data_IF_658509545158
#
_entry.id   IF_658509545158
#
_cell.length_a   1.000
_cell.length_b   1.000
_cell.length_c   1.000
_cell.angle_alpha   90.00
_cell.angle_beta   90.00
_cell.angle_gamma   90.00
#
_symmetry.space_group_name_H-M   'P 1'
#
loop_
_entity.id
_entity.type
_entity.pdbx_description
1 polymer ?
#
# COMPACT_ATOMS: atom_id res chain seq x y z
N UNK A 1 -19.57 -16.87 -12.51
CA UNK A 1 -18.54 -15.69 -11.96
C UNK A 1 -18.04 -16.21 -10.39
N UNK A 2 -16.26 -16.32 -10.55
CA UNK A 2 -16.07 -16.92 -8.97
C UNK A 2 -16.46 -15.72 -8.35
N UNK A 3 -16.93 -15.99 -7.15
CA UNK A 3 -17.02 -15.44 -5.66
C UNK A 3 -15.56 -14.26 -5.56
N UNK A 4 -15.44 -13.20 -5.32
CA UNK A 4 -14.23 -13.01 -4.74
C UNK A 4 -13.33 -13.49 -3.72
N UNK A 5 -12.54 -13.74 -3.23
CA UNK A 5 -12.05 -14.50 -2.49
C UNK A 5 -12.13 -13.54 -0.88
N UNK A 6 -11.37 -13.92 -0.10
CA UNK A 6 -11.26 -13.32 1.46
C UNK A 6 -10.23 -12.21 1.23
N UNK A 7 -10.62 -11.20 2.06
CA UNK A 7 -9.00 -10.46 2.20
C UNK A 7 -7.89 -11.31 2.42
N UNK A 8 -6.47 -10.53 2.40
CA UNK A 8 -5.59 -11.22 2.99
C UNK A 8 -5.09 -10.73 4.27
N UNK A 9 -4.92 -10.96 5.27
CA UNK A 9 -4.84 -10.78 6.87
C UNK A 9 -3.11 -11.19 7.32
N UNK A 10 -2.08 -10.77 7.45
CA UNK A 10 -0.56 -11.02 7.69
C UNK A 10 -0.56 -10.38 8.98
N UNK A 11 0.65 -11.31 9.70
CA UNK A 11 1.56 -10.69 10.38
C UNK A 11 2.62 -9.70 10.55
N UNK A 12 2.86 -8.55 11.01
CA UNK A 12 3.84 -7.95 11.18
C UNK A 12 4.86 -7.96 12.16
N UNK A 13 6.08 -7.27 12.51
CA UNK A 13 7.13 -7.60 13.58
C UNK A 13 5.84 -6.07 14.69
N UNK A 14 6.16 -6.86 15.85
CA UNK A 14 5.76 -6.01 17.12
C UNK A 14 4.60 -5.68 17.33
N UNK A 15 3.85 -6.85 17.22
CA UNK A 15 2.06 -7.10 17.44
C UNK A 15 1.47 -6.00 16.45
N UNK A 16 2.37 -5.67 15.22
CA UNK A 16 1.65 -4.97 13.41
C UNK A 16 0.90 -6.39 13.09
N UNK A 17 -0.09 -5.79 12.62
CA UNK A 17 -0.90 -6.25 11.36
C UNK A 17 -1.17 -5.83 10.17
N UNK A 18 -1.43 -6.80 8.82
CA UNK A 18 -1.87 -5.46 8.08
C UNK A 18 -2.69 -6.14 7.35
N UNK A 19 -3.36 -5.95 6.34
CA UNK A 19 -4.24 -6.54 5.66
C UNK A 19 -4.50 -5.88 4.29
N UNK A 20 -4.35 -6.78 2.84
CA UNK A 20 -4.61 -6.18 1.87
C UNK A 20 -6.08 -6.20 1.37
N UNK A 21 -7.25 -5.91 1.22
CA UNK A 21 -8.46 -6.21 0.53
C UNK A 21 -8.30 -6.62 -0.30
N UNK A 22 -9.34 -7.16 -0.82
CA UNK A 22 -10.27 -7.91 -1.97
C UNK A 22 -11.11 -6.91 -2.75
N UNK A 23 -11.29 -7.27 -4.23
CA UNK A 23 -12.72 -6.23 -4.28
C UNK A 23 -14.01 -6.59 -3.86
N UNK A 24 -14.02 -8.03 -2.60
CA UNK A 24 -15.51 -8.41 -2.16
C UNK A 24 -15.27 -7.11 -0.98
N UNK A 25 -14.34 -6.17 -0.72
CA UNK A 25 -14.39 -5.01 -0.05
C UNK A 25 -15.33 -3.87 -0.36
N UNK A 26 -15.57 -3.88 -1.73
CA UNK A 26 -15.94 -3.15 -3.08
C UNK A 26 -14.57 -2.11 -3.18
N UNK A 27 -15.35 -1.06 -3.98
CA UNK A 27 -14.12 0.25 -4.21
C UNK A 27 -13.83 0.77 -3.22
N UNK A 28 -12.96 1.11 -2.99
CA UNK A 28 -12.21 2.46 -1.74
C UNK A 28 -12.50 3.57 -2.25
N UNK A 29 -12.05 3.79 -3.45
CA UNK A 29 -11.73 5.35 -4.00
C UNK A 29 -12.61 6.25 -3.56
N UNK A 30 -12.15 7.60 -3.52
CA UNK A 30 -13.16 8.63 -3.37
C UNK A 30 -13.58 9.13 -4.70
N UNK A 31 -14.22 8.70 -5.51
CA UNK A 31 -15.00 9.58 -7.06
C UNK A 31 -15.74 10.67 -6.94
N UNK A 32 -16.06 11.34 -7.39
CA UNK A 32 -16.76 12.49 -7.40
C UNK A 32 -18.51 11.86 -7.37
N UNK A 33 -19.17 12.06 -6.70
CA UNK A 33 -20.99 11.77 -7.22
C UNK A 33 -21.09 10.57 -6.10
N UNK A 34 -22.30 10.09 -6.25
CA UNK A 34 -22.80 9.17 -5.21
C UNK A 34 -21.44 7.99 -4.95
N UNK A 35 -20.18 7.79 -5.97
CA UNK A 35 -19.27 6.73 -5.55
C UNK A 35 -18.44 7.90 -4.64
N UNK A 36 -18.86 8.98 -4.39
CA UNK A 36 -17.65 9.55 -3.01
C UNK A 36 -18.64 9.22 -1.74
N UNK A 37 -19.58 8.80 -1.19
CA UNK A 37 -20.16 8.45 -0.45
C UNK A 37 -20.08 7.46 0.08
N UNK A 38 -20.13 6.30 -0.97
CA UNK A 38 -20.23 4.56 -0.77
C UNK A 38 -18.50 4.58 -0.61
N UNK A 39 -17.68 5.03 -1.38
CA UNK A 39 -16.12 5.02 -0.98
C UNK A 39 -16.05 5.27 0.73
N UNK A 40 -16.25 6.44 0.87
CA UNK A 40 -16.98 6.86 2.84
C UNK A 40 -17.13 5.66 3.52
N UNK A 41 -18.32 5.39 3.31
CA UNK A 41 -18.80 3.81 3.81
C UNK A 41 -18.33 2.53 4.00
N UNK A 42 -17.65 2.06 2.56
CA UNK A 42 -16.66 1.46 3.31
C UNK A 42 -15.61 1.44 3.43
N UNK A 43 -14.59 2.56 3.25
CA UNK A 43 -13.70 3.15 4.83
C UNK A 43 -14.11 3.14 6.22
N UNK A 44 -15.20 3.47 6.49
CA UNK A 44 -15.95 3.46 7.76
C UNK A 44 -16.07 2.20 8.13
N UNK A 45 -16.70 1.15 7.51
CA UNK A 45 -16.93 -0.16 7.11
C UNK A 45 -15.49 -1.13 7.48
N UNK A 46 -14.89 -0.91 6.65
CA UNK A 46 -13.63 -1.42 6.68
C UNK A 46 -12.63 -0.62 8.36
N UNK A 47 -13.00 0.12 8.68
CA UNK A 47 -12.30 0.81 10.08
C UNK A 47 -13.20 0.10 11.33
N UNK A 48 -14.22 -0.29 11.04
CA UNK A 48 -15.02 -0.63 12.33
C UNK A 48 -14.81 -1.93 12.60
N UNK A 49 -14.82 -2.95 11.18
CA UNK A 49 -14.48 -4.46 11.17
C UNK A 49 -13.01 -4.64 11.68
N UNK A 50 -11.78 -3.79 11.83
CA UNK A 50 -10.61 -3.71 12.19
C UNK A 50 -10.73 -3.78 13.48
N UNK A 51 -11.92 -3.14 14.44
CA UNK A 51 -11.57 -2.81 15.34
C UNK A 51 -10.72 -0.98 15.96
N UNK A 52 -10.68 -0.25 14.73
CA UNK A 52 -10.12 0.94 15.07
C UNK A 52 -10.94 2.26 14.82
N UNK A 53 -10.07 3.30 15.34
CA UNK A 53 -11.12 4.26 15.33
C UNK A 53 -10.35 5.34 14.46
N UNK A 54 -9.57 5.27 13.61
CA UNK A 54 -9.56 6.02 12.68
C UNK A 54 -8.74 5.09 11.44
N UNK A 55 -9.13 5.08 10.05
CA UNK A 55 -8.00 4.96 9.12
C UNK A 55 -7.32 6.02 8.61
N UNK A 56 -6.02 6.11 8.74
CA UNK A 56 -5.18 7.46 8.33
C UNK A 56 -4.95 7.78 6.52
N UNK A 57 -5.64 8.00 5.39
CA UNK A 57 -5.08 7.86 4.42
C UNK A 57 -5.15 9.49 3.97
N UNK A 58 -4.27 9.35 2.57
CA UNK A 58 -3.82 11.01 2.03
C UNK A 58 -4.36 10.63 0.55
N UNK A 59 -4.83 11.90 -0.45
CA UNK A 59 -4.47 11.55 -1.61
C UNK A 59 -3.26 11.57 -2.01
N UNK A 60 -3.04 10.07 -2.79
CA UNK A 60 -1.86 9.73 -3.36
C UNK A 60 -1.69 10.37 -4.84
N UNK A 61 -0.22 10.68 -4.46
CA UNK A 61 0.31 11.43 -6.18
C UNK A 61 1.48 10.80 -6.54
N UNK A 62 1.94 9.48 -6.28
CA UNK A 62 3.15 8.69 -7.11
C UNK A 62 4.88 9.19 -6.10
N UNK A 63 4.39 9.99 -5.58
CA UNK A 63 5.16 10.58 -4.72
C UNK A 63 6.36 9.73 -3.61
N UNK A 64 7.00 10.33 -2.50
CA UNK A 64 8.11 9.90 -2.12
C UNK A 64 7.24 10.40 -0.41
N UNK A 65 6.32 11.10 -0.59
CA UNK A 65 6.28 11.70 1.20
C UNK A 65 5.75 10.05 2.01
N UNK A 66 5.56 10.22 2.83
CA UNK A 66 5.19 9.04 3.80
C UNK A 66 5.29 9.84 5.31
N UNK A 67 3.88 10.09 5.75
CA UNK A 67 3.45 11.04 6.95
C UNK A 67 3.31 10.15 8.39
N UNK A 68 4.03 10.77 9.37
CA UNK A 68 4.28 10.49 10.70
C UNK A 68 2.81 10.97 11.11
N UNK A 69 1.57 10.36 12.02
CA UNK A 69 0.90 9.84 12.21
C UNK A 69 0.98 10.15 13.69
N UNK A 70 0.85 11.31 14.65
CA UNK A 70 0.83 11.12 15.75
C UNK A 70 -0.28 12.01 16.76
N UNK A 71 -0.87 12.09 15.89
CA UNK A 71 -2.01 12.29 16.54
C UNK A 71 -2.89 12.72 15.51
N UNK A 72 -4.27 12.11 15.59
CA UNK A 72 -5.71 12.00 15.17
C UNK A 72 -7.00 12.66 15.79
N UNK A 73 -7.53 14.06 15.25
CA UNK A 73 -8.65 14.04 15.15
C UNK A 73 -10.18 13.43 14.42
N UNK A 74 -11.29 13.25 14.99
CA UNK A 74 -12.01 12.24 14.72
C UNK A 74 -11.64 11.10 14.61
N UNK A 75 -13.22 9.91 13.94
CA UNK A 75 -12.83 8.84 13.28
C UNK A 75 -13.32 8.06 11.85
N UNK A 76 -13.21 7.09 12.00
CA UNK A 76 -13.47 6.79 10.27
C UNK A 76 -12.49 6.71 9.37
N UNK A 77 -13.00 6.81 8.13
CA UNK A 77 -11.94 6.82 6.94
C UNK A 77 -11.80 7.55 6.51
N UNK A 78 -12.11 8.75 6.54
CA UNK A 78 -12.19 10.28 6.34
C UNK A 78 -10.63 10.53 5.50
N UNK A 79 -10.30 10.88 4.77
CA UNK A 79 -8.85 11.51 4.24
C UNK A 79 -7.92 12.44 4.68
N UNK A 80 -6.98 12.68 5.01
CA UNK A 80 -6.51 14.10 4.97
C UNK A 80 -6.45 14.85 4.59
N UNK A 81 -5.95 15.59 4.55
CA UNK A 81 -6.23 16.86 3.66
C UNK A 81 -4.90 17.03 2.70
N UNK A 82 -3.75 16.72 3.64
CA UNK A 82 -2.54 16.61 2.61
C UNK A 82 -1.96 15.32 2.03
N UNK A 83 -1.37 15.47 0.62
CA UNK A 83 -1.41 14.91 -0.51
C UNK A 83 -0.20 13.92 0.59
N UNK A 84 -0.10 12.38 0.24
CA UNK A 84 1.31 11.43 0.89
C UNK A 84 0.85 10.16 -0.18
N UNK A 85 2.05 9.33 -0.46
CA UNK A 85 2.07 8.19 -0.72
C UNK A 85 2.27 6.84 0.27
N UNK A 86 2.23 7.56 1.65
CA UNK A 86 2.22 6.61 2.58
C UNK A 86 2.00 7.40 3.88
N UNK A 87 1.79 6.55 4.55
CA UNK A 87 1.78 6.91 6.62
C UNK A 87 2.57 5.77 7.60
N UNK A 88 2.68 6.11 8.88
CA UNK A 88 3.32 5.44 9.79
C UNK A 88 2.63 5.91 10.90
N UNK A 89 2.73 5.23 11.93
CA UNK A 89 2.32 5.69 13.41
C UNK A 89 2.72 4.66 14.49
N UNK A 90 3.03 5.38 15.20
CA UNK A 90 2.86 4.10 16.74
C UNK A 90 1.83 4.11 17.53
N UNK A 91 0.49 4.74 17.35
CA UNK A 91 -0.95 4.94 17.88
C UNK A 91 -1.66 3.70 17.64
N UNK A 92 -2.14 3.33 19.31
CA UNK A 92 -3.29 2.12 19.11
C UNK A 92 -4.65 2.72 18.35
N UNK A 93 -4.94 1.61 17.76
CA UNK A 93 -6.63 2.25 17.41
C UNK A 93 -6.24 2.89 15.90
N UNK A 94 -5.25 3.49 15.59
CA UNK A 94 -5.19 4.03 14.37
C UNK A 94 -4.24 2.81 13.46
N UNK A 95 -5.18 2.79 11.82
CA UNK A 95 -5.01 2.09 10.81
C UNK A 95 -4.00 3.05 9.70
N UNK A 96 -2.85 2.53 9.37
CA UNK A 96 -2.78 3.77 7.95
C UNK A 96 -2.94 3.03 6.98
N UNK A 97 -3.66 3.85 5.83
CA UNK A 97 -4.08 2.93 4.29
C UNK A 97 -3.51 3.68 3.20
N UNK A 98 -3.46 2.83 2.64
CA UNK A 98 -2.85 3.28 0.99
C UNK A 98 -4.31 2.22 0.35
N UNK A 99 -4.07 3.31 -1.02
CA UNK A 99 -5.13 2.46 -2.20
C UNK A 99 -4.31 2.04 -3.43
N UNK A 100 -4.96 0.85 -4.40
CA UNK A 100 -3.73 0.52 -5.56
C UNK A 100 -5.17 -0.38 -6.22
N UNK A 101 -4.46 0.23 -7.32
CA UNK A 101 -5.00 -0.96 -8.59
C UNK A 101 -3.75 -1.12 -9.78
N UNK A 102 -2.81 -2.29 -9.12
CA UNK A 102 -1.75 -2.23 -9.60
C UNK A 102 -0.27 -1.80 -9.35
N UNK A 103 -0.27 -0.80 -8.28
CA UNK A 103 0.75 -0.10 -7.92
C UNK A 103 1.01 -0.87 -6.39
N UNK A 104 2.07 -0.89 -5.55
CA UNK A 104 2.64 -2.31 -4.77
C UNK A 104 1.82 -1.67 -3.65
N UNK A 105 0.86 -1.89 -3.03
CA UNK A 105 0.82 -1.22 -0.74
C UNK A 105 2.23 -2.32 -0.79
N UNK A 106 3.01 -1.73 0.68
CA UNK A 106 3.81 -2.23 0.87
C UNK A 106 3.47 -1.63 2.55
N UNK A 107 3.39 -2.94 3.02
CA UNK A 107 3.81 -3.00 4.92
C UNK A 107 5.04 -2.83 5.37
N UNK A 108 4.97 -2.36 6.49
CA UNK A 108 6.34 -1.76 7.67
C UNK A 108 5.87 -1.97 8.36
N UNK A 109 6.23 -2.84 9.76
CA UNK A 109 6.38 -2.65 11.04
C UNK A 109 7.79 -3.46 12.09
N UNK A 110 7.68 -3.12 12.71
CA UNK A 110 8.48 -3.10 14.03
C UNK A 110 8.17 -3.07 15.36
N UNK A 111 8.72 -3.09 16.52
CA UNK A 111 8.47 -3.23 17.53
C UNK A 111 7.62 -1.62 18.05
N UNK A 112 6.55 -1.57 18.72
CA UNK A 112 5.77 -0.45 18.60
C UNK A 112 5.30 1.20 17.21
N UNK A 113 5.64 0.53 15.90
CA UNK A 113 5.30 1.32 15.07
C UNK A 113 5.02 0.49 13.84
N UNK A 114 4.09 1.03 12.62
CA UNK A 114 3.65 0.46 11.72
C UNK A 114 3.41 1.51 10.21
N UNK A 115 3.63 1.15 9.35
CA UNK A 115 3.66 2.25 8.04
C UNK A 115 3.14 1.18 7.01
N UNK A 116 2.21 2.09 6.39
CA UNK A 116 2.20 1.42 4.72
C UNK A 116 2.30 2.45 3.27
N UNK A 117 3.02 1.87 2.83
CA UNK A 117 3.45 2.91 1.55
C UNK A 117 2.96 2.50 0.42
N UNK A 118 2.52 3.54 -0.64
CA UNK A 118 1.79 3.49 -1.87
C UNK A 118 3.40 3.09 -2.77
N UNK A 119 3.41 2.25 -3.28
CA UNK A 119 5.05 2.21 -4.24
C UNK A 119 4.52 1.89 -5.92
N UNK A 120 3.79 2.93 -6.62
CA UNK A 120 3.84 3.04 -7.45
C UNK A 120 5.09 3.17 -8.61
N UNK A 121 5.37 2.73 -9.75
CA UNK A 121 6.87 2.95 -9.67
C UNK A 121 7.88 4.05 -9.71
N UNK A 122 6.55 5.44 -10.11
CA UNK A 122 7.50 6.65 -9.70
C UNK A 122 8.21 6.87 -8.28
N UNK A 123 7.02 6.65 -7.29
CA UNK A 123 7.43 6.64 -5.82
C UNK A 123 8.95 5.64 -5.69
N UNK A 124 8.68 4.43 -5.95
CA UNK A 124 9.60 3.19 -5.68
C UNK A 124 10.82 3.66 -6.41
N UNK A 125 10.84 4.86 -7.64
CA UNK A 125 12.00 4.78 -8.67
C UNK A 125 12.69 5.97 -7.33
N UNK A 126 12.07 6.78 -6.81
CA UNK A 126 12.36 8.22 -6.04
C UNK A 126 12.40 7.64 -4.39
N UNK A 127 12.35 6.60 -4.04
CA UNK A 127 12.67 6.10 -2.92
C UNK A 127 11.43 6.31 -1.60
N UNK A 128 10.43 5.80 -2.56
CA UNK A 128 9.57 5.65 -1.56
C UNK A 128 9.32 4.93 -0.17
N UNK A 129 9.89 3.67 -0.52
CA UNK A 129 10.05 2.37 0.55
C UNK A 129 11.08 2.88 1.70
N UNK A 130 12.31 3.44 1.24
CA UNK A 130 13.19 3.96 2.25
C UNK A 130 12.51 5.43 3.18
N UNK A 131 11.97 6.14 2.60
CA UNK A 131 11.27 7.24 3.25
C UNK A 131 10.09 6.42 4.02
N UNK A 132 9.39 5.13 4.16
CA UNK A 132 8.57 4.49 4.80
C UNK A 132 9.54 4.01 5.76
N UNK A 133 10.92 3.35 5.49
CA UNK A 133 11.71 2.43 7.02
C UNK A 133 12.06 3.90 8.08
N UNK A 134 12.59 4.91 7.02
CA UNK A 134 12.88 5.98 7.88
C UNK A 134 12.15 6.61 8.54
N UNK A 135 10.38 7.09 8.48
CA UNK A 135 9.50 7.01 9.39
C UNK A 135 9.43 6.04 10.66
N UNK A 136 9.43 4.82 9.98
CA UNK A 136 9.40 3.67 11.05
C UNK A 136 10.41 4.04 12.14
N UNK A 137 11.94 4.22 11.74
CA UNK A 137 12.75 4.51 12.98
C UNK A 137 12.68 5.67 13.99
N UNK A 138 12.15 7.04 12.69
CA UNK A 138 11.59 8.18 13.35
C UNK A 138 10.93 7.79 14.88
N UNK A 139 9.95 6.96 14.67
CA UNK A 139 8.29 6.52 15.60
C UNK A 139 9.33 5.72 16.96
N UNK A 140 9.89 4.36 16.40
CA UNK A 140 10.54 3.84 17.18
C UNK A 140 11.87 3.46 17.60
N UNK A 141 12.78 4.35 16.92
CA UNK A 141 14.23 3.81 16.89
C UNK A 141 14.71 2.95 16.13
N UNK A 142 15.96 2.52 16.26
CA UNK A 142 16.10 0.93 15.78
C UNK A 142 15.72 0.23 15.89
N UNK A 143 15.13 -0.50 15.32
CA UNK A 143 14.26 -1.59 15.67
C UNK A 143 14.36 -3.15 14.67
N UNK A 144 14.20 -4.00 14.49
CA UNK A 144 14.01 -5.17 13.31
C UNK A 144 12.79 -4.90 12.79
N UNK A 145 13.03 -4.76 11.38
CA UNK A 145 11.52 -3.96 10.70
C UNK A 145 11.60 -5.65 9.64
N UNK A 146 9.97 -5.64 9.56
CA UNK A 146 9.41 -6.91 8.73
C UNK A 146 8.75 -5.63 8.12
N UNK A 147 8.94 -6.36 6.83
CA UNK A 147 8.28 -6.01 5.44
C UNK A 147 7.00 -6.90 4.50
N UNK A 148 6.34 -6.66 4.19
CA UNK A 148 5.19 -7.66 3.30
C UNK A 148 5.25 -6.28 2.24
N UNK A 149 5.00 -7.01 1.22
CA UNK A 149 4.75 -6.48 -0.17
C UNK A 149 3.60 -7.08 -0.68
N UNK A 150 2.35 -6.54 -0.99
CA UNK A 150 0.85 -6.37 -1.15
C UNK A 150 1.25 -7.08 -2.65
N UNK A 151 -0.66 -7.28 -2.88
CA UNK A 151 -0.91 -7.48 -4.05
C UNK A 151 -0.83 -6.05 -5.22
N UNK A 152 0.06 -6.71 -6.97
CA UNK A 152 0.27 -5.31 -7.17
C UNK A 152 0.37 -6.23 -8.82
N UNK A 153 0.92 -5.31 -9.43
CA UNK A 153 0.97 -5.74 -11.03
C UNK A 153 2.52 -6.74 -11.01
N UNK A 154 1.99 -8.03 -11.58
CA UNK A 154 3.49 -8.77 -11.55
C UNK A 154 3.80 -8.87 -13.02
N UNK A 155 5.31 -9.09 -12.74
CA UNK A 155 6.41 -9.35 -14.13
C UNK A 155 5.72 -9.63 -15.22
N UNK A 156 4.88 -10.77 -14.64
CA UNK A 156 3.99 -11.59 -16.31
C UNK A 156 3.30 -10.79 -16.64
N UNK A 157 3.03 -9.81 -16.35
CA UNK A 157 2.08 -8.75 -17.50
C UNK A 157 2.00 -7.57 -17.30
N UNK A 158 2.92 -7.11 -16.07
CA UNK A 158 3.54 -5.49 -16.29
C UNK A 158 4.56 -5.14 -17.52
N UNK A 159 3.45 -5.12 -18.69
CA UNK A 159 4.39 -4.14 -19.78
C UNK A 159 4.68 -2.87 -19.31
N UNK A 160 5.92 -1.85 -19.61
CA UNK A 160 6.31 -0.58 -19.37
C UNK A 160 6.80 0.11 -20.67
N UNK A 161 7.26 1.11 -21.02
CA UNK A 161 7.34 1.80 -21.44
C UNK A 161 8.97 1.95 -21.28
N UNK A 162 9.86 2.53 -22.00
CA UNK A 162 11.11 3.14 -21.41
C UNK A 162 11.87 3.76 -20.78
N UNK A 163 10.69 4.82 -20.32
CA UNK A 163 10.54 5.84 -19.23
C UNK A 163 10.67 5.13 -17.86
N UNK A 164 9.98 3.80 -17.58
CA UNK A 164 10.07 2.95 -16.30
C UNK A 164 11.04 2.31 -16.28
N UNK A 165 11.90 1.61 -17.42
CA UNK A 165 12.96 1.17 -17.14
C UNK A 165 14.35 1.97 -17.58
N UNK A 166 14.36 3.28 -18.08
CA UNK A 166 15.03 4.53 -17.52
C UNK A 166 15.63 4.67 -16.01
N UNK A 167 14.38 4.78 -14.89
CA UNK A 167 13.85 4.88 -13.61
C UNK A 167 14.79 3.95 -12.80
N UNK A 168 14.63 2.36 -13.29
CA UNK A 168 15.60 1.68 -13.02
C UNK A 168 16.82 1.51 -12.95
N UNK A 169 17.55 2.09 -14.09
CA UNK A 169 19.00 1.93 -14.71
C UNK A 169 18.45 0.72 -15.92
N UNK A 170 17.54 0.32 -16.14
CA UNK A 170 17.48 -0.89 -17.18
C UNK A 170 17.65 -0.64 -18.17
N UNK A 171 18.56 -1.66 -19.28
CA UNK A 171 18.92 -0.97 -20.50
C UNK A 171 18.29 -0.64 -21.31
N UNK A 172 18.11 -0.27 -22.60
CA UNK A 172 16.77 0.06 -23.87
C UNK A 172 16.96 -1.39 -24.29
N UNK A 173 16.13 -1.83 -24.76
CA UNK A 173 15.98 -3.40 -25.71
C UNK A 173 15.83 -4.55 -24.36
N UNK A 174 15.75 -4.45 -22.86
CA UNK A 174 15.43 -5.30 -22.20
C UNK A 174 14.12 -5.60 -22.46
N UNK A 175 13.46 -7.01 -21.67
CA UNK A 175 12.06 -7.47 -21.43
C UNK A 175 10.86 -6.32 -21.42
N UNK A 176 9.93 -6.46 -22.54
CA UNK A 176 9.06 -5.56 -22.58
C UNK A 176 8.17 -5.35 -21.06
N UNK A 177 8.62 -6.24 -20.22
CA UNK A 177 7.98 -6.22 -18.98
C UNK A 177 9.53 -5.59 -17.59
N UNK A 178 9.02 -5.37 -16.61
CA UNK A 178 9.13 -4.97 -15.35
C UNK A 178 8.98 -5.86 -14.12
N UNK A 179 9.63 -6.33 -12.97
CA UNK A 179 9.33 -6.69 -11.63
C UNK A 179 9.86 -5.43 -10.40
N UNK A 180 8.79 -4.84 -10.44
CA UNK A 180 8.54 -3.33 -9.53
C UNK A 180 8.52 -4.66 -8.13
N UNK A 181 8.15 -6.05 -7.81
CA UNK A 181 8.11 -6.53 -6.86
C UNK A 181 9.49 -6.69 -6.20
N UNK A 182 10.71 -7.38 -7.26
CA UNK A 182 11.59 -7.20 -6.87
C UNK A 182 12.42 -6.55 -6.64
N UNK A 183 12.59 -5.35 -7.42
CA UNK A 183 13.13 -4.19 -7.39
C UNK A 183 12.69 -3.85 -5.67
N UNK A 184 11.12 -3.72 -5.04
CA UNK A 184 10.86 -3.13 -3.71
C UNK A 184 11.82 -4.26 -2.98
N UNK A 185 11.84 -5.47 -3.10
CA UNK A 185 12.61 -6.55 -2.07
C UNK A 185 14.47 -5.83 -2.25
N UNK A 186 14.74 -5.58 -2.92
CA UNK A 186 15.77 -5.32 -3.07
C UNK A 186 16.18 -4.07 -2.77
N UNK A 187 14.91 -2.72 -3.21
CA UNK A 187 15.08 -1.64 -2.01
C UNK A 187 15.17 -1.83 -0.47
N UNK A 188 14.08 -2.20 -0.33
CA UNK A 188 13.55 -2.62 1.26
C UNK A 188 14.69 -3.27 1.91
N UNK A 189 15.89 -4.37 1.32
CA UNK A 189 16.83 -4.89 1.90
C UNK A 189 17.91 -3.98 2.08
N UNK A 190 18.02 -3.29 0.81
CA UNK A 190 18.87 -1.73 0.68
C UNK A 190 18.99 -0.73 1.76
N UNK A 191 17.66 -0.40 2.44
CA UNK A 191 17.22 0.31 3.42
C UNK A 191 17.37 -0.16 5.02
N UNK A 192 17.61 -1.51 5.01
CA UNK A 192 18.31 -1.87 6.32
C UNK A 192 16.89 -3.06 6.70
N UNK A 193 16.23 -3.22 5.89
CA UNK A 193 14.95 -4.09 6.61
C UNK A 193 15.05 -5.76 6.41
N UNK A 194 14.99 -6.03 7.68
CA UNK A 194 15.37 -7.04 7.94
C UNK A 194 14.72 -8.43 7.65
N UNK A 195 13.65 -8.75 6.96
CA UNK A 195 12.69 -9.31 6.42
C UNK A 195 11.75 -9.14 5.50
N UNK A 196 11.81 -9.30 4.35
CA UNK A 196 11.01 -9.03 3.40
C UNK A 196 9.96 -10.38 2.81
N UNK A 197 8.71 -9.98 3.23
CA UNK A 197 7.51 -11.23 2.81
C UNK A 197 7.03 -10.88 1.30
N UNK A 198 6.39 -11.53 0.74
CA UNK A 198 5.50 -11.21 -0.34
C UNK A 198 4.37 -12.41 -0.65
N UNK A 199 2.78 -11.35 -0.85
CA UNK A 199 2.07 -12.00 -0.75
C UNK A 199 1.53 -12.71 -2.42
N UNK A 200 2.62 -12.64 -3.88
CA UNK A 200 2.82 -12.90 -4.86
C UNK A 200 1.51 -13.19 -5.68
N UNK A 201 0.93 -12.08 -5.05
CA UNK A 201 -0.43 -11.96 -6.15
C UNK A 201 -0.86 -10.57 -7.27
N UNK A 202 -0.55 -11.14 -8.80
CA UNK A 202 -0.75 -10.04 -9.53
C UNK A 202 -2.05 -9.36 -9.96
N UNK A 203 -2.51 -8.52 -9.55
CA UNK A 203 -3.67 -7.95 -9.92
C UNK A 203 -4.46 -7.66 -11.12
N UNK A 204 -3.36 -7.89 -12.02
CA UNK A 204 -3.79 -8.45 -13.45
C UNK A 204 -4.56 -9.35 -14.14
N UNK A 205 -3.82 -10.17 -13.30
CA UNK A 205 -4.02 -11.36 -13.63
C UNK A 205 -4.97 -12.29 -13.04
N UNK A 206 -5.15 -12.29 -11.54
CA UNK A 206 -6.36 -11.88 -10.94
C UNK A 206 -7.23 -11.59 -10.75
N UNK A 207 -8.81 -11.79 -10.92
CA UNK A 207 -9.90 -11.24 -10.78
C UNK A 207 -10.38 -10.68 -9.66
N UNK A 208 -9.47 -11.26 -8.81
CA UNK A 208 -10.19 -11.09 -7.01
C UNK A 208 -9.75 -9.44 -6.78
N UNK A 209 -9.01 -8.69 -7.40
CA UNK A 209 -8.01 -7.40 -7.45
C UNK A 209 -8.66 -6.47 -8.41
N UNK A 210 -8.98 -5.11 -8.14
CA UNK A 210 -9.15 -3.87 -8.98
C UNK A 210 -7.72 -4.25 -10.07
N UNK A 211 -8.26 -3.97 -11.05
CA UNK A 211 -6.75 -3.28 -12.09
C UNK A 211 -6.93 -2.33 -12.93
N UNK A 212 -6.11 -1.24 -12.81
CA UNK A 212 -6.15 0.06 -13.95
C UNK A 212 -5.60 -0.38 -15.23
N UNK A 213 -4.30 -1.77 -15.07
CA UNK A 213 -3.96 -1.66 -16.31
C UNK A 213 -5.62 -2.92 -17.06
N UNK A 214 -6.12 -3.70 -16.63
CA UNK A 214 -7.34 -4.43 -17.01
C UNK A 214 -8.62 -3.48 -17.48
N UNK A 215 -8.71 -2.43 -16.34
CA UNK A 215 -10.03 -2.15 -16.26
C UNK A 215 -9.73 -0.48 -16.62
N UNK A 216 -8.48 -0.01 -16.77
CA UNK A 216 -8.44 1.48 -17.21
C UNK A 216 -8.94 2.38 -15.93
N UNK A 217 -9.22 3.59 -16.30
CA UNK A 217 -10.33 5.07 -15.60
C UNK A 217 -11.34 4.24 -14.43
N UNK A 218 -12.00 3.33 -15.22
CA UNK A 218 -13.07 2.49 -14.04
C UNK A 218 -12.59 1.87 -13.46
N UNK A 219 -11.44 1.22 -13.39
CA UNK A 219 -10.89 0.51 -12.31
C UNK A 219 -11.25 0.90 -10.85
N UNK A 220 -11.72 -0.23 -9.75
CA UNK A 220 -11.83 0.91 -8.61
C UNK A 220 -10.48 0.36 -7.83
N UNK A 221 -10.48 0.84 -6.26
CA UNK A 221 -9.28 0.54 -5.73
C UNK A 221 -9.52 -0.26 -4.34
N UNK A 222 -8.43 -1.13 -4.30
CA UNK A 222 -8.33 -2.16 -2.91
C UNK A 222 -7.40 -1.08 -2.04
N UNK A 223 -7.51 -1.86 -0.80
CA UNK A 223 -6.56 -0.82 0.18
C UNK A 223 -5.80 -2.21 0.72
N UNK A 224 -4.26 -1.45 0.79
CA UNK A 224 -3.56 -2.36 1.73
C UNK A 224 -3.39 -0.98 3.36
N UNK A 225 -3.97 -2.07 4.45
CA UNK A 225 -3.74 -1.31 5.70
C UNK A 225 -2.68 -2.39 6.75
N UNK A 226 -2.39 -1.17 7.33
CA UNK A 226 -1.28 -1.51 8.52
C UNK A 226 -1.51 -0.65 10.26
N UNK A 227 -1.81 -1.83 11.11
CA UNK A 227 -1.84 -0.97 12.26
C UNK A 227 -1.26 -1.89 13.35
N UNK A 228 -1.22 -1.42 14.44
CA UNK A 228 -0.65 -2.30 16.32
C UNK A 228 -2.11 -2.76 16.47
N UNK A 229 -2.05 -4.06 17.27
CA UNK A 229 -2.98 -4.57 17.72
C UNK A 229 -2.73 -4.43 19.38
#
# INVERSE_FOLDING_TARGET
MSSPGPDLELELAGAGRALFTTSSAGNLSLRAGEEHERGLERRDELCASLGLRRLCASPQVHGTEVRRVLDVAGSGGRPLALSADGHATALQGVGTMVLAADCLPVALGCAGAVAMVHAGWRGLAAGVLEEGVRALRELAGEQEIVAIVGPGAGACCYEVGPEVHRAFGVAAGAAAHIDLRAIAHERLLGAGVDRVLDVQACTICDPRFFSHRREGALAGRQAGVAWLS
#
